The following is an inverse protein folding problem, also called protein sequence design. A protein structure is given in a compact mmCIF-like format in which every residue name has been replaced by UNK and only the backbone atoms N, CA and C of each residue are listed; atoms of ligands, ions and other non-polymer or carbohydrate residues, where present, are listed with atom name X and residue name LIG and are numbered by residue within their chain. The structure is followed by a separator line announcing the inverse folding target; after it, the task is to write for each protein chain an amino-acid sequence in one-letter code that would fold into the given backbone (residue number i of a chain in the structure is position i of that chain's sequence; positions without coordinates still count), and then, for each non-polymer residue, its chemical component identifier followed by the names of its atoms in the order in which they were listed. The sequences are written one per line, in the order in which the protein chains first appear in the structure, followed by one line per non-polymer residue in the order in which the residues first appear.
data_IF_450112297464
#
_entry.id   IF_450112297464
#
_cell.length_a   1.000
_cell.length_b   1.000
_cell.length_c   1.000
_cell.angle_alpha   90.00
_cell.angle_beta   90.00
_cell.angle_gamma   90.00
#
_symmetry.space_group_name_H-M   'P 1'
#
loop_
_entity.id
_entity.type
_entity.pdbx_description
1 polymer ?
#
# COMPACT_ATOMS: atom_id res chain seq x y z
N UNK A 1 40.82 -26.50 21.18
CA UNK A 1 40.81 -24.83 21.84
C UNK A 1 40.18 -24.17 20.82
N UNK A 2 39.41 -23.73 20.15
CA UNK A 2 39.09 -22.55 19.03
C UNK A 2 39.64 -20.89 19.77
N UNK A 3 40.80 -20.50 18.31
CA UNK A 3 40.68 -19.05 18.74
C UNK A 3 40.24 -17.89 18.15
N UNK A 4 39.37 -17.04 18.77
CA UNK A 4 38.87 -15.99 18.51
C UNK A 4 39.68 -15.04 17.48
N UNK A 5 39.05 -14.76 16.53
CA UNK A 5 39.82 -13.88 15.33
C UNK A 5 39.41 -12.45 15.47
N UNK A 6 39.73 -10.90 15.78
CA UNK A 6 39.12 -10.12 16.17
C UNK A 6 38.59 -10.03 14.38
N UNK A 7 37.31 -9.46 14.96
CA UNK A 7 36.28 -9.15 13.57
C UNK A 7 36.90 -7.54 13.64
N UNK A 8 37.50 -7.22 12.15
CA UNK A 8 37.54 -5.90 11.96
C UNK A 8 36.16 -4.95 11.57
N UNK A 9 36.13 -3.66 12.19
CA UNK A 9 35.41 -3.31 11.74
C UNK A 9 35.40 -2.38 10.00
N UNK A 10 34.15 -2.80 9.29
CA UNK A 10 33.87 -2.87 8.12
C UNK A 10 33.63 -1.31 8.21
N UNK A 11 34.36 -0.81 7.15
CA UNK A 11 34.52 0.35 7.13
C UNK A 11 32.83 1.02 6.40
N UNK A 12 32.10 1.70 6.55
CA UNK A 12 30.94 1.88 5.74
C UNK A 12 31.62 3.25 5.12
N UNK A 13 31.41 3.36 3.75
CA UNK A 13 31.21 3.87 2.84
C UNK A 13 29.80 5.09 2.67
N UNK A 14 30.31 6.30 2.91
CA UNK A 14 28.83 6.82 2.02
C UNK A 14 28.46 6.58 0.82
N UNK A 15 26.99 6.40 1.05
CA UNK A 15 26.18 6.60 -0.54
C UNK A 15 26.74 7.61 -1.40
N UNK A 16 27.02 7.50 -2.70
CA UNK A 16 26.91 8.87 -3.20
C UNK A 16 25.95 9.71 -3.69
N UNK A 17 26.43 10.67 -2.79
CA UNK A 17 25.45 12.44 -3.40
C UNK A 17 24.86 12.72 -4.42
N UNK A 18 25.68 11.82 -5.60
CA UNK A 18 25.46 12.79 -6.89
C UNK A 18 25.10 11.51 -8.14
N UNK A 19 24.23 11.29 -9.00
CA UNK A 19 23.73 10.41 -9.84
C UNK A 19 24.59 10.66 -10.94
N UNK A 20 24.76 9.86 -12.33
CA UNK A 20 25.68 9.99 -13.53
C UNK A 20 24.64 9.93 -14.24
N UNK A 21 24.64 11.68 -15.03
CA UNK A 21 23.58 11.86 -15.80
C UNK A 21 23.75 11.46 -17.21
N UNK A 22 25.13 11.81 -17.71
CA UNK A 22 25.74 11.58 -18.88
C UNK A 22 27.32 11.24 -18.92
N UNK A 23 27.67 10.56 -19.89
CA UNK A 23 29.23 10.04 -20.25
C UNK A 23 29.20 10.43 -21.17
N UNK A 24 30.72 11.49 -21.21
CA UNK A 24 31.13 12.43 -22.65
C UNK A 24 31.59 10.97 -23.86
N UNK A 25 32.34 11.55 -24.68
CA UNK A 25 33.13 10.57 -25.62
C UNK A 25 34.38 10.48 -25.20
N UNK A 26 34.52 11.97 -24.61
CA UNK A 26 36.23 11.49 -23.84
C UNK A 26 36.32 10.89 -22.34
N UNK A 27 35.14 10.01 -22.10
CA UNK A 27 34.85 9.45 -20.61
C UNK A 27 34.77 10.53 -19.16
N UNK A 28 34.22 11.71 -19.78
CA UNK A 28 34.31 12.80 -18.51
C UNK A 28 32.62 12.64 -18.03
N UNK A 29 32.51 12.30 -16.63
CA UNK A 29 31.23 11.77 -16.23
C UNK A 29 30.48 13.51 -15.83
N UNK A 30 29.30 13.80 -16.40
CA UNK A 30 28.68 14.69 -15.41
C UNK A 30 27.62 14.55 -14.81
N UNK A 31 27.94 14.58 -13.35
CA UNK A 31 26.94 14.59 -12.70
C UNK A 31 26.20 15.19 -12.60
N UNK A 32 24.83 14.70 -11.81
CA UNK A 32 23.60 15.62 -10.96
C UNK A 32 23.20 15.51 -9.98
N UNK A 33 22.83 15.93 -9.06
CA UNK A 33 22.35 15.97 -7.67
C UNK A 33 20.89 15.07 -7.98
N UNK A 34 20.84 14.26 -7.33
CA UNK A 34 19.28 13.78 -7.47
C UNK A 34 18.21 14.89 -6.38
N UNK A 35 16.96 14.76 -7.01
CA UNK A 35 16.00 15.91 -6.37
C UNK A 35 15.89 14.98 -4.49
N UNK A 36 15.94 15.80 -3.46
CA UNK A 36 15.67 15.29 -2.39
C UNK A 36 14.31 15.22 -2.28
N UNK A 37 14.18 14.01 -1.31
CA UNK A 37 12.49 13.79 -0.98
C UNK A 37 11.63 14.96 -1.13
N UNK A 38 11.89 16.07 -0.17
CA UNK A 38 11.20 16.98 0.12
C UNK A 38 10.74 17.98 -1.75
N UNK A 39 12.20 18.02 -2.58
CA UNK A 39 12.04 18.33 -4.10
C UNK A 39 11.11 17.30 -4.87
N UNK A 40 11.38 16.28 -4.67
CA UNK A 40 10.44 15.66 -5.32
C UNK A 40 8.80 15.12 -4.81
N UNK A 41 8.92 15.32 -3.86
CA UNK A 41 7.80 15.72 -3.20
C UNK A 41 6.51 16.95 -3.90
N UNK A 42 7.33 18.28 -3.11
CA UNK A 42 6.71 19.39 -3.64
C UNK A 42 6.64 19.46 -5.64
N UNK A 43 7.87 18.54 -6.88
CA UNK A 43 7.15 18.52 -7.87
C UNK A 43 5.69 18.08 -7.98
N UNK A 44 5.47 16.30 -7.00
CA UNK A 44 4.34 16.07 -7.35
C UNK A 44 3.18 17.24 -6.76
N UNK A 45 3.29 17.58 -5.65
CA UNK A 45 2.22 18.34 -4.91
C UNK A 45 1.98 19.68 -6.55
N UNK A 46 2.98 20.14 -6.65
CA UNK A 46 2.28 21.14 -7.80
C UNK A 46 1.70 20.86 -9.15
N UNK A 47 2.10 19.53 -9.68
CA UNK A 47 1.35 18.67 -10.55
C UNK A 47 0.38 18.18 -10.44
N UNK A 48 -0.66 18.49 -9.13
CA UNK A 48 -1.64 17.71 -8.59
C UNK A 48 -2.73 18.86 -9.50
N UNK A 49 -3.36 18.51 -10.61
CA UNK A 49 -5.05 19.59 -10.67
C UNK A 49 -6.25 18.88 -10.12
N UNK A 50 -6.33 19.95 -9.35
CA UNK A 50 -7.92 20.05 -8.66
C UNK A 50 -9.06 20.69 -9.84
N UNK A 51 -8.51 20.68 -10.47
CA UNK A 51 -10.03 21.34 -11.36
C UNK A 51 -10.66 20.00 -12.45
N UNK A 52 -10.20 18.91 -12.17
CA UNK A 52 -10.48 17.60 -12.76
C UNK A 52 -11.97 17.50 -11.83
N UNK A 53 -12.78 18.09 -12.15
CA UNK A 53 -14.11 17.56 -11.68
C UNK A 53 -14.61 16.18 -12.36
N UNK A 54 -14.38 14.95 -11.67
CA UNK A 54 -14.72 13.85 -12.57
C UNK A 54 -16.37 14.18 -12.11
N UNK A 55 -17.03 15.13 -12.82
CA UNK A 55 -18.43 14.93 -13.26
C UNK A 55 -18.48 13.71 -14.37
N UNK A 56 -18.99 12.53 -13.75
CA UNK A 56 -19.57 11.39 -14.33
C UNK A 56 -20.84 11.93 -15.40
N UNK A 57 -20.52 12.75 -16.11
CA UNK A 57 -21.66 13.13 -17.15
C UNK A 57 -20.98 13.02 -18.62
N UNK A 58 -21.24 12.17 -19.33
CA UNK A 58 -21.31 12.12 -20.64
C UNK A 58 -22.05 13.15 -21.64
N UNK A 59 -20.83 13.98 -22.31
CA UNK A 59 -21.46 14.26 -23.90
C UNK A 59 -20.48 15.39 -23.91
N UNK A 60 -19.93 15.08 -25.17
CA UNK A 60 -19.03 16.63 -26.25
C UNK A 60 -17.95 17.23 -26.01
N UNK A 61 -17.35 17.69 -27.22
CA UNK A 61 -16.35 17.34 -27.96
C UNK A 61 -14.58 18.03 -27.86
N UNK A 62 -14.25 17.17 -28.47
CA UNK A 62 -12.49 17.62 -28.73
C UNK A 62 -11.89 18.40 -28.12
N UNK A 63 -10.87 18.36 -27.76
CA UNK A 63 -9.46 19.19 -27.86
C UNK A 63 -8.38 18.31 -27.77
N UNK A 64 -7.24 18.24 -28.88
CA UNK A 64 -6.70 17.12 -29.24
C UNK A 64 -5.04 16.94 -28.59
N UNK A 65 -4.69 17.32 -27.10
CA UNK A 65 -4.07 17.43 -26.11
C UNK A 65 -4.12 16.69 -25.19
N UNK A 66 -5.32 15.84 -25.03
CA UNK A 66 -5.44 14.94 -23.43
C UNK A 66 -4.92 13.51 -24.06
N UNK A 67 -4.60 13.20 -24.99
CA UNK A 67 -4.28 11.65 -25.35
C UNK A 67 -3.03 11.30 -24.90
N UNK A 68 -2.16 12.11 -24.22
CA UNK A 68 -0.59 11.78 -24.52
C UNK A 68 -0.87 11.68 -22.97
N UNK A 69 -1.70 12.48 -21.90
CA UNK A 69 -1.25 12.10 -20.05
C UNK A 69 -1.93 11.72 -19.35
N UNK A 70 -3.39 10.61 -20.23
CA UNK A 70 -4.13 10.02 -19.80
C UNK A 70 -3.45 8.42 -19.72
N UNK A 71 -2.43 8.49 -20.66
CA UNK A 71 -1.56 7.11 -20.41
C UNK A 71 -0.66 6.52 -19.92
N UNK A 72 0.32 7.41 -18.43
CA UNK A 72 1.11 7.38 -17.66
C UNK A 72 1.17 7.93 -16.20
N UNK A 73 -0.75 7.84 -15.72
CA UNK A 73 -0.75 7.38 -14.49
C UNK A 73 -1.47 6.17 -14.53
N UNK A 74 -0.74 5.11 -14.26
CA UNK A 74 -1.04 3.86 -13.72
C UNK A 74 -0.92 4.07 -12.41
N UNK A 75 -2.01 3.82 -11.35
CA UNK A 75 -2.21 4.12 -10.26
C UNK A 75 -0.83 2.83 -9.46
N UNK A 76 -0.42 3.60 -8.36
CA UNK A 76 0.57 3.03 -8.00
C UNK A 76 -0.06 1.59 -7.87
N UNK A 77 0.33 0.00 -7.62
CA UNK A 77 -0.29 -1.35 -7.83
C UNK A 77 -0.88 -1.52 -6.12
N UNK A 78 -0.53 -0.70 -5.42
CA UNK A 78 -0.35 -0.84 -3.72
C UNK A 78 -1.88 -0.10 -3.83
N UNK A 79 -2.55 1.02 -4.67
CA UNK A 79 -3.83 1.30 -4.28
C UNK A 79 -5.04 0.31 -5.09
N UNK A 80 -4.75 -0.23 -5.51
CA UNK A 80 -5.53 -1.49 -6.32
C UNK A 80 -5.47 -2.61 -5.17
N UNK A 81 -4.43 -2.79 -4.27
CA UNK A 81 -4.95 -3.79 -3.23
C UNK A 81 -5.68 -3.51 -2.35
N UNK A 82 -5.53 -2.38 -1.91
CA UNK A 82 -6.10 -1.15 -0.87
C UNK A 82 -7.85 -1.10 -1.33
N UNK A 83 -7.69 -0.74 -2.48
CA UNK A 83 -9.03 -1.04 -3.15
C UNK A 83 -9.88 -1.87 -2.92
N UNK A 84 -9.62 -3.11 -3.61
CA UNK A 84 -9.95 -4.36 -3.26
C UNK A 84 -10.14 -4.76 -1.78
N UNK A 85 -9.14 -4.82 -1.10
CA UNK A 85 -9.57 -4.98 0.51
C UNK A 85 -10.64 -4.41 1.31
N UNK A 86 -10.50 -3.23 0.67
CA UNK A 86 -11.76 -2.26 1.31
C UNK A 86 -12.76 -2.72 0.88
N UNK A 87 -13.21 -3.08 -1.09
CA UNK A 87 -14.59 -3.56 -1.01
C UNK A 87 -15.29 -5.27 -0.47
N UNK A 88 -14.00 -5.56 0.07
CA UNK A 88 -13.78 -7.15 0.20
C UNK A 88 -14.88 -7.23 1.41
N UNK A 89 -13.64 -5.91 2.25
CA UNK A 89 -14.39 -5.87 3.81
C UNK A 89 -15.72 -5.05 3.75
N UNK A 90 -15.83 -4.26 3.37
CA UNK A 90 -17.36 -3.72 2.98
C UNK A 90 -18.69 -4.31 2.66
N UNK A 91 -18.18 -5.30 1.35
CA UNK A 91 -19.26 -6.74 1.30
C UNK A 91 -19.14 -7.97 2.78
N UNK A 92 -18.32 -7.70 3.39
CA UNK A 92 -18.57 -9.03 4.55
C UNK A 92 -19.14 -7.92 5.51
N UNK A 93 -19.16 -6.53 5.89
CA UNK A 93 -19.60 -5.80 6.86
C UNK A 93 -21.56 -5.74 6.72
N UNK A 94 -21.37 -5.52 5.15
CA UNK A 94 -22.98 -5.60 4.67
C UNK A 94 -23.49 -7.05 4.89
N UNK A 95 -22.62 -8.33 4.86
CA UNK A 95 -23.39 -9.62 4.98
C UNK A 95 -23.50 -9.92 6.44
N UNK A 96 -22.71 -9.25 7.34
CA UNK A 96 -22.78 -9.44 8.70
C UNK A 96 -23.83 -8.47 8.97
N UNK A 97 -24.05 -7.22 9.04
CA UNK A 97 -25.30 -6.67 9.10
C UNK A 97 -26.67 -7.01 8.63
N UNK A 98 -26.77 -7.76 7.82
CA UNK A 98 -28.03 -8.73 7.06
C UNK A 98 -27.97 -10.00 8.18
N UNK A 99 -27.27 -10.67 8.43
CA UNK A 99 -27.47 -11.59 9.06
C UNK A 99 -27.56 -11.27 10.81
N UNK A 100 -27.43 -10.18 11.27
CA UNK A 100 -27.36 -9.87 12.31
C UNK A 100 -28.98 -8.81 12.36
N UNK A 101 -29.40 -8.33 11.48
CA UNK A 101 -30.78 -8.25 11.31
C UNK A 101 -31.66 -9.02 10.91
N UNK A 102 -31.18 -10.12 10.82
CA UNK A 102 -32.08 -11.87 10.73
C UNK A 102 -32.42 -12.20 11.86
N UNK A 103 -31.69 -12.43 12.68
CA UNK A 103 -31.21 -12.51 14.12
C UNK A 103 -31.95 -11.43 15.19
N UNK A 104 -31.85 -10.39 14.84
CA UNK A 104 -32.94 -9.78 15.45
C UNK A 104 -34.08 -9.51 15.27
N UNK A 105 -34.73 -10.09 14.14
CA UNK A 105 -36.17 -10.78 14.11
C UNK A 105 -36.71 -12.28 13.97
N UNK A 106 -36.19 -12.54 15.17
CA UNK A 106 -36.17 -13.17 15.73
C UNK A 106 -36.36 -15.11 14.38
N UNK A 107 -36.19 -14.59 13.21
CA UNK A 107 -36.09 -15.65 12.18
C UNK A 107 -34.79 -16.26 12.43
N UNK A 108 -34.91 -17.29 13.32
CA UNK A 108 -33.32 -18.15 13.60
C UNK A 108 -32.88 -18.89 12.36
N UNK A 109 -31.67 -18.22 12.30
CA UNK A 109 -30.77 -19.02 11.59
C UNK A 109 -30.27 -20.22 12.64
N UNK A 110 -30.22 -21.51 12.28
CA UNK A 110 -29.73 -22.29 13.42
C UNK A 110 -28.14 -22.26 13.58
N UNK A 111 -28.23 -21.38 14.53
CA UNK A 111 -26.87 -20.83 14.94
C UNK A 111 -26.62 -22.38 16.07
N UNK A 112 -26.34 -23.49 15.79
CA UNK A 112 -25.92 -24.54 16.65
C UNK A 112 -24.74 -24.47 17.33
N UNK A 113 -25.22 -24.06 18.60
CA UNK A 113 -23.88 -24.07 18.92
C UNK A 113 -23.01 -25.16 19.46
N UNK A 114 -21.69 -24.95 18.80
CA UNK A 114 -20.48 -26.36 18.73
C UNK A 114 -20.05 -25.87 20.13
N UNK A 115 -20.50 -27.23 20.61
CA UNK A 115 -19.70 -27.28 22.15
C UNK A 115 -18.63 -26.64 22.25
N UNK A 116 -18.51 -26.21 23.44
CA UNK A 116 -17.39 -25.34 24.04
C UNK A 116 -16.68 -26.64 24.27
N UNK A 117 -15.10 -26.99 23.64
CA UNK A 117 -14.52 -28.03 24.41
C UNK A 117 -14.44 -28.20 25.68
N UNK A 118 -14.83 -28.87 26.67
CA UNK A 118 -14.27 -28.53 27.62
C UNK A 118 -12.75 -28.96 28.13
N UNK A 119 -11.68 -28.07 28.37
CA UNK A 119 -10.61 -28.46 28.46
C UNK A 119 -10.59 -28.95 30.11
N UNK A 120 -10.64 -30.13 30.55
CA UNK A 120 -9.87 -30.98 31.03
C UNK A 120 -10.24 -30.37 32.38
N UNK A 121 -11.18 -30.73 33.21
CA UNK A 121 -10.83 -31.39 34.30
C UNK A 121 -9.78 -31.85 34.88
N UNK A 122 -8.76 -31.06 35.66
CA UNK A 122 -7.87 -32.21 36.13
C UNK A 122 -6.86 -31.01 37.31
N UNK A 123 -7.45 -30.72 38.69
CA UNK A 123 -6.93 -29.77 39.04
C UNK A 123 -7.89 -29.61 40.72
N UNK A 124 -8.29 -31.16 41.25
CA UNK A 124 -8.53 -31.96 42.19
C UNK A 124 -7.12 -31.71 42.92
N UNK A 125 -6.42 -31.46 43.82
CA UNK A 125 -5.51 -31.72 45.08
C UNK A 125 -4.58 -30.51 45.40
N UNK A 126 -4.07 -30.23 46.51
CA UNK A 126 -3.16 -29.19 47.63
C UNK A 126 -4.01 -27.97 46.70
N UNK A 127 -4.32 -26.96 47.97
CA UNK A 127 -3.68 -27.33 49.49
C UNK A 127 -5.01 -26.86 50.47
#
# INVERSE_FOLDING_TARGET
MPMFYPQHPIPIEALSEYDIREILLDGHEILEKPLTPAANFQRITNHIDFSENRSHSDNLPQNKVSNLLSKNFTPPKMWENVKDTLRTTLIEINALVDALSIIKEGKYLAINPVASDPHVTNLLLFF
#
